data_IF_054885258880
#
_entry.id   IF_054885258880
#
_cell.length_a   1.000
_cell.length_b   1.000
_cell.length_c   1.000
_cell.angle_alpha   90.00
_cell.angle_beta   90.00
_cell.angle_gamma   90.00
#
_symmetry.space_group_name_H-M   'P 1'
#
loop_
_entity.id
_entity.type
_entity.pdbx_description
1 polymer ?
#
# COMPACT_ATOMS: atom_id res chain seq x y z
N UNK A 1 16.37 19.35 12.46
CA UNK A 1 15.23 18.16 11.92
C UNK A 1 15.67 17.51 11.47
N UNK A 2 16.38 15.74 11.77
CA UNK A 2 17.38 15.06 11.52
C UNK A 2 16.27 14.21 9.91
N UNK A 3 15.10 13.84 10.64
CA UNK A 3 14.75 13.20 9.82
C UNK A 3 13.78 13.81 8.89
N UNK A 4 13.49 13.87 7.57
CA UNK A 4 12.90 14.36 6.47
C UNK A 4 12.15 13.64 5.53
N UNK A 5 10.58 13.77 5.36
CA UNK A 5 9.98 13.06 4.36
C UNK A 5 11.16 12.67 3.12
N UNK A 6 11.33 12.04 2.52
CA UNK A 6 11.78 12.09 1.26
C UNK A 6 10.92 11.50 -0.30
N UNK A 7 9.75 11.83 0.19
CA UNK A 7 8.52 11.98 -0.70
C UNK A 7 8.51 13.29 -1.46
N UNK A 8 8.66 12.91 -2.70
CA UNK A 8 8.78 14.38 -3.76
C UNK A 8 7.77 15.27 -3.66
N UNK A 9 7.47 16.18 -3.44
CA UNK A 9 6.56 17.32 -3.13
C UNK A 9 5.73 17.35 -1.32
N UNK A 10 6.77 16.59 -0.46
CA UNK A 10 6.36 16.52 0.55
C UNK A 10 6.79 17.76 1.77
N UNK A 11 8.10 18.15 1.56
CA UNK A 11 8.86 19.04 2.53
C UNK A 11 8.54 18.49 3.99
N UNK A 12 7.76 17.45 4.43
CA UNK A 12 8.13 17.28 5.69
C UNK A 12 9.15 17.20 6.57
N UNK A 13 9.68 17.60 7.70
CA UNK A 13 10.44 17.47 8.57
C UNK A 13 10.38 16.94 10.27
N UNK A 14 10.72 15.84 10.74
CA UNK A 14 10.45 15.70 11.90
C UNK A 14 11.81 15.68 13.12
N UNK A 15 11.62 16.08 14.18
CA UNK A 15 12.70 15.71 15.36
C UNK A 15 13.10 14.57 15.78
N UNK A 16 12.63 13.18 15.58
CA UNK A 16 12.23 12.03 15.68
C UNK A 16 11.99 11.29 14.68
N UNK A 17 12.31 9.95 14.46
CA UNK A 17 11.98 8.69 13.44
C UNK A 17 11.19 8.22 13.51
N UNK A 18 10.39 7.80 14.57
CA UNK A 18 9.00 7.20 14.46
C UNK A 18 7.73 8.38 13.66
N UNK A 19 8.21 9.70 14.59
CA UNK A 19 7.32 10.75 14.02
C UNK A 19 7.27 10.76 12.31
N UNK A 20 8.21 10.68 11.67
CA UNK A 20 8.79 10.51 10.25
C UNK A 20 7.94 8.80 9.57
N UNK A 21 8.13 8.03 10.65
CA UNK A 21 7.62 6.97 9.72
C UNK A 21 5.92 6.66 9.88
N UNK A 22 5.14 7.36 10.84
CA UNK A 22 4.12 7.16 11.35
C UNK A 22 3.62 8.66 9.99
N UNK A 23 4.37 9.39 9.46
CA UNK A 23 3.47 10.61 8.73
C UNK A 23 3.74 9.45 7.64
N UNK A 24 5.16 9.24 6.95
CA UNK A 24 5.03 8.05 5.90
C UNK A 24 3.72 7.28 5.64
N UNK A 25 3.61 6.29 6.58
CA UNK A 25 2.53 5.87 6.93
C UNK A 25 1.54 5.48 6.72
N UNK A 26 1.42 6.93 7.13
CA UNK A 26 -0.15 7.80 7.07
C UNK A 26 -0.45 8.55 5.70
N UNK A 27 0.43 9.40 5.30
CA UNK A 27 0.59 9.91 4.43
C UNK A 27 1.16 9.73 2.73
N UNK A 28 1.81 8.78 2.58
CA UNK A 28 2.61 8.28 1.55
C UNK A 28 2.40 7.05 1.38
N UNK A 29 2.34 5.87 2.28
CA UNK A 29 1.62 4.86 2.52
C UNK A 29 0.56 5.16 1.92
N UNK A 30 0.01 5.22 1.16
CA UNK A 30 -1.44 4.77 0.37
C UNK A 30 -0.72 3.13 0.15
N UNK A 31 -1.50 2.62 0.75
CA UNK A 31 -1.61 1.06 1.01
C UNK A 31 -2.16 0.58 -0.56
N UNK A 32 -0.88 0.49 -1.75
CA UNK A 32 -1.21 0.26 -2.62
C UNK A 32 -1.68 -0.96 -2.21
N UNK A 33 -2.77 -1.92 -3.12
CA UNK A 33 -3.29 -2.69 -2.87
C UNK A 33 -3.39 -3.65 -4.62
N UNK A 34 -1.35 -4.37 -4.47
CA UNK A 34 -1.83 -4.45 -5.93
C UNK A 34 -1.96 -6.14 -5.98
N UNK A 35 -2.64 -6.36 -6.84
CA UNK A 35 -3.68 -7.80 -7.30
C UNK A 35 -2.77 -8.95 -7.00
N UNK A 36 -3.26 -9.85 -6.21
CA UNK A 36 -2.21 -11.09 -6.18
C UNK A 36 -2.12 -12.24 -7.11
N UNK A 37 -3.04 -12.18 -8.28
CA UNK A 37 -3.20 -13.01 -9.69
C UNK A 37 -1.83 -12.84 -10.44
N UNK A 38 -1.37 -13.84 -10.74
CA UNK A 38 -0.12 -14.35 -11.58
C UNK A 38 -0.98 -13.52 -13.10
N UNK A 39 0.19 -12.42 -13.64
CA UNK A 39 -0.42 -11.91 -14.78
C UNK A 39 -1.15 -10.63 -14.48
N UNK A 40 -1.76 -10.29 -13.16
CA UNK A 40 -1.80 -9.16 -13.12
C UNK A 40 -1.40 -8.18 -12.02
N UNK A 41 -1.12 -6.93 -13.11
CA UNK A 41 0.02 -5.79 -12.53
C UNK A 41 -0.99 -4.84 -11.79
N UNK A 42 -2.78 -5.07 -11.79
CA UNK A 42 -2.90 -4.07 -11.52
C UNK A 42 -2.90 -3.77 -10.33
N UNK A 43 -2.80 -2.50 -9.67
CA UNK A 43 -3.52 -1.79 -8.30
C UNK A 43 -3.87 -0.94 -7.46
N UNK A 44 -4.81 -1.07 -6.56
CA UNK A 44 -5.77 0.02 -6.27
C UNK A 44 -5.41 0.49 -4.85
N UNK A 45 -5.71 1.63 -4.94
CA UNK A 45 -6.08 2.41 -3.92
C UNK A 45 -6.43 1.95 -2.23
N UNK A 46 -7.59 0.69 -2.31
CA UNK A 46 -8.22 0.68 -1.19
C UNK A 46 -8.49 -0.91 -1.17
N UNK A 47 -9.21 -1.45 -0.10
CA UNK A 47 -9.03 -3.33 -0.60
C UNK A 47 -10.18 -3.45 -0.77
N UNK A 48 -11.66 -2.49 -0.73
CA UNK A 48 -12.30 -2.87 -1.24
C UNK A 48 -12.52 -2.51 -2.55
N UNK A 49 -11.73 -1.58 -3.61
CA UNK A 49 -11.49 -1.79 -4.96
C UNK A 49 -10.94 -2.91 -5.35
N UNK A 50 -9.57 -3.49 -4.83
CA UNK A 50 -8.90 -4.66 -5.21
C UNK A 50 -10.04 -5.78 -4.89
N UNK A 51 -10.76 -6.09 -3.40
CA UNK A 51 -11.76 -7.54 -3.87
C UNK A 51 -13.08 -7.07 -4.82
N UNK A 52 -13.20 -6.17 -4.99
CA UNK A 52 -14.19 -5.97 -6.12
C UNK A 52 -13.65 -6.70 -8.00
N UNK A 53 -12.00 -5.87 -7.48
CA UNK A 53 -11.21 -6.28 -8.75
C UNK A 53 -11.31 -7.27 -8.90
N UNK A 54 -11.02 -8.51 -7.85
CA UNK A 54 -10.54 -9.69 -7.65
C UNK A 54 -11.85 -10.55 -8.38
N UNK A 55 -13.02 -10.42 -7.21
CA UNK A 55 -14.22 -10.91 -7.67
C UNK A 55 -14.86 -10.99 -9.12
N UNK A 56 -14.77 -9.99 -9.90
CA UNK A 56 -15.30 -9.68 -10.84
C UNK A 56 -14.16 -10.52 -12.07
N UNK A 57 -12.94 -9.56 -12.25
CA UNK A 57 -12.23 -10.33 -12.62
C UNK A 57 -11.45 -11.61 -12.61
N UNK A 58 -11.23 -12.16 -11.61
CA UNK A 58 -10.01 -13.49 -11.19
C UNK A 58 -11.56 -14.14 -10.48
N UNK A 59 -12.89 -14.15 -10.40
CA UNK A 59 -13.98 -14.60 -9.87
C UNK A 59 -13.63 -16.36 -10.53
N UNK A 60 -12.85 -16.72 -9.46
CA UNK A 60 -12.18 -18.48 -9.58
C UNK A 60 -10.96 -18.76 -8.92
N UNK A 61 -10.33 -17.40 -9.00
CA UNK A 61 -9.15 -17.91 -8.24
C UNK A 61 -9.17 -17.56 -6.56
N UNK A 62 -8.89 -18.56 -6.44
CA UNK A 62 -8.87 -18.83 -4.41
C UNK A 62 -8.09 -17.87 -4.33
N UNK A 63 -7.99 -16.94 -3.38
CA UNK A 63 -7.34 -15.67 -2.87
C UNK A 63 -6.84 -16.85 -1.81
N UNK A 64 -5.14 -17.87 -1.79
CA UNK A 64 -4.68 -18.33 -0.90
C UNK A 64 -4.39 -16.94 -0.42
N UNK A 65 -4.79 -16.52 1.26
CA UNK A 65 -3.98 -15.43 2.19
C UNK A 65 -2.76 -16.54 2.42
N UNK A 66 -1.59 -16.08 1.60
CA UNK A 66 -0.16 -16.67 2.61
C UNK A 66 -0.04 -16.60 3.97
N UNK A 67 -0.35 -17.03 5.10
CA UNK A 67 -0.53 -17.07 6.16
C UNK A 67 1.02 -17.78 6.40
N UNK A 68 2.03 -16.90 5.82
CA UNK A 68 3.13 -17.57 6.10
C UNK A 68 4.25 -16.68 6.41
N UNK A 69 4.45 -15.71 7.28
CA UNK A 69 5.54 -15.90 7.83
C UNK A 69 5.32 -15.01 9.65
#
# INVERSE_FOLDING_TARGET
>A
KPHVCKVTGCGAAYSQSFNLRQHVETRHRHEEFPCTVAGCERVYASRESLRAHVANKHSGARIFPCLTC
#
